data_IF_741677016700
#
_entry.id   IF_741677016700
#
_cell.length_a   1.000
_cell.length_b   1.000
_cell.length_c   1.000
_cell.angle_alpha   90.00
_cell.angle_beta   90.00
_cell.angle_gamma   90.00
#
_symmetry.space_group_name_H-M   'P 1'
#
loop_
_entity.id
_entity.type
_entity.pdbx_description
1 polymer ?
#
# COMPACT_ATOMS: atom_id res chain seq x y z
N UNK A 1 -8.08 16.70 12.16
CA UNK A 1 -7.31 15.58 12.26
C UNK A 1 -6.12 16.19 11.32
N UNK A 2 -4.67 16.27 11.85
CA UNK A 2 -3.70 16.80 10.89
C UNK A 2 -3.52 15.32 10.19
N UNK A 3 -2.22 15.33 8.85
CA UNK A 3 -2.00 14.28 8.44
C UNK A 3 -1.37 13.01 9.00
N UNK A 4 -0.58 13.76 9.60
CA UNK A 4 0.45 13.04 10.40
C UNK A 4 -0.42 12.54 11.91
N UNK A 5 -1.60 12.85 12.52
CA UNK A 5 -2.64 11.75 13.38
C UNK A 5 -3.23 10.83 12.57
N UNK A 6 -3.12 11.26 11.32
CA UNK A 6 -3.74 10.10 10.46
C UNK A 6 -3.28 8.98 10.30
N UNK A 7 -1.49 9.20 10.18
CA UNK A 7 -0.40 8.42 9.27
C UNK A 7 -0.56 7.40 10.78
N UNK A 8 -0.90 8.03 11.91
CA UNK A 8 -0.60 7.45 13.30
C UNK A 8 -1.31 6.65 13.52
N UNK A 9 -2.60 6.88 13.47
CA UNK A 9 -3.64 6.11 13.20
C UNK A 9 -4.01 4.43 12.84
N UNK A 10 -2.98 4.78 11.49
CA UNK A 10 -3.03 4.07 10.80
C UNK A 10 -2.35 2.76 10.94
N UNK A 11 -0.93 2.69 11.54
CA UNK A 11 0.01 2.55 11.95
C UNK A 11 -0.27 1.70 13.62
N UNK A 12 -1.07 2.44 14.04
CA UNK A 12 -1.66 1.85 15.65
C UNK A 12 -2.73 0.95 15.00
N UNK A 13 -3.67 1.19 14.43
CA UNK A 13 -4.37 0.05 13.80
C UNK A 13 -4.25 -1.15 13.11
N UNK A 14 -2.71 -0.85 12.80
CA UNK A 14 -1.96 -2.59 12.11
C UNK A 14 -1.22 -2.92 13.52
N UNK A 15 -1.19 -2.20 14.06
CA UNK A 15 -0.12 -2.79 15.28
C UNK A 15 -1.25 -3.25 16.08
N UNK A 16 -2.57 -2.63 16.55
CA UNK A 16 -3.82 -3.46 17.01
C UNK A 16 -4.49 -4.90 16.87
N UNK A 17 -3.93 -4.81 15.55
CA UNK A 17 -4.09 -6.20 14.68
C UNK A 17 -2.75 -7.02 14.46
N UNK A 18 -1.89 -7.12 15.58
CA UNK A 18 -0.82 -7.85 16.26
C UNK A 18 0.39 -7.76 14.69
N UNK A 19 0.14 -6.83 13.70
CA UNK A 19 1.47 -6.48 12.51
C UNK A 19 2.60 -6.61 13.64
N UNK A 20 3.83 -6.41 13.36
CA UNK A 20 4.91 -6.15 13.83
C UNK A 20 5.02 -4.87 13.37
N UNK A 21 4.81 -3.98 13.10
CA UNK A 21 5.20 -2.52 13.27
C UNK A 21 6.37 -2.07 13.36
N UNK A 22 6.62 -2.18 14.98
CA UNK A 22 7.65 -1.60 15.44
C UNK A 22 9.11 -2.13 14.68
N UNK A 23 9.19 -3.37 13.92
CA UNK A 23 10.37 -4.16 13.34
C UNK A 23 10.99 -3.33 12.59
N UNK A 24 10.00 -2.10 12.02
CA UNK A 24 10.02 -1.66 10.55
C UNK A 24 10.82 -0.57 10.66
N UNK A 25 11.65 0.00 10.06
CA UNK A 25 12.66 0.96 10.05
C UNK A 25 11.42 2.40 9.31
N UNK A 26 12.33 3.69 9.61
CA UNK A 26 11.62 4.97 9.18
C UNK A 26 10.86 4.84 8.20
N UNK A 27 12.09 4.32 6.95
CA UNK A 27 11.15 4.33 5.49
C UNK A 27 10.57 3.41 5.11
N UNK A 28 10.50 2.31 5.80
CA UNK A 28 9.45 1.24 5.57
C UNK A 28 8.08 1.63 6.38
N UNK A 29 8.35 2.11 7.79
CA UNK A 29 6.73 2.85 8.00
C UNK A 29 6.10 3.97 7.40
N UNK A 30 6.94 4.88 6.70
CA UNK A 30 6.24 5.79 6.03
C UNK A 30 5.66 5.22 4.62
N UNK A 31 6.28 4.30 3.86
CA UNK A 31 5.61 3.31 3.35
C UNK A 31 4.39 2.60 3.43
N UNK A 32 4.14 2.05 4.93
CA UNK A 32 3.08 1.35 5.49
C UNK A 32 2.03 2.43 5.74
N UNK A 33 2.69 3.48 6.24
CA UNK A 33 1.59 5.09 6.35
C UNK A 33 0.69 5.50 5.14
N UNK A 34 1.73 5.23 4.08
CA UNK A 34 1.26 6.09 2.77
C UNK A 34 0.23 4.86 2.04
N UNK A 35 0.46 3.54 2.54
CA UNK A 35 -0.44 2.42 1.99
C UNK A 35 -1.66 2.44 2.21
N UNK A 36 -1.64 2.49 4.05
CA UNK A 36 -2.69 3.07 4.46
C UNK A 36 -3.58 4.26 4.20
N UNK A 37 -2.63 5.26 3.73
CA UNK A 37 -3.36 6.70 3.13
C UNK A 37 -4.23 6.42 1.91
N UNK A 38 -3.65 5.37 0.84
CA UNK A 38 -4.63 5.42 -0.62
C UNK A 38 -5.36 4.35 -0.33
N UNK A 39 -5.44 2.87 0.56
CA UNK A 39 -6.49 2.28 0.10
C UNK A 39 -7.24 2.13 1.41
N UNK A 40 -7.01 3.18 2.38
CA UNK A 40 -7.85 2.94 3.72
C UNK A 40 -7.02 1.72 4.44
N UNK A 41 -7.07 1.56 6.03
CA UNK A 41 -6.75 0.52 6.84
C UNK A 41 -7.12 -1.06 6.65
N UNK A 42 -8.44 -1.26 5.62
CA UNK A 42 -8.70 -2.51 5.87
C UNK A 42 -8.61 -3.03 4.19
N UNK A 43 -8.37 -2.40 3.21
CA UNK A 43 -7.62 -2.75 2.24
C UNK A 43 -6.38 -3.05 2.38
N UNK A 44 -5.56 -2.21 2.79
CA UNK A 44 -4.19 -2.29 3.32
C UNK A 44 -3.93 -3.77 4.06
N UNK A 45 -4.84 -3.92 5.00
CA UNK A 45 -4.26 -5.16 5.44
C UNK A 45 -4.91 -6.31 4.38
N UNK A 46 -5.76 -5.93 3.48
CA UNK A 46 -5.63 -7.37 2.51
C UNK A 46 -4.50 -7.29 1.48
N UNK A 47 -3.95 -6.12 0.92
CA UNK A 47 -2.61 -5.71 0.91
C UNK A 47 -1.14 -6.32 1.07
N UNK A 48 -1.44 -6.05 2.80
CA UNK A 48 -0.33 -7.08 3.29
C UNK A 48 -0.36 -8.48 3.05
N UNK A 49 -2.12 -9.41 3.53
CA UNK A 49 -1.93 -10.15 3.27
C UNK A 49 -2.18 -11.10 1.74
N UNK A 50 -1.88 -10.11 0.36
CA UNK A 50 -1.63 -10.74 -0.47
C UNK A 50 -3.14 -11.53 -0.87
N UNK A 51 -4.25 -10.63 -0.52
CA UNK A 51 -5.62 -11.29 -0.16
C UNK A 51 -6.47 -10.55 -1.20
N UNK A 52 -6.02 -9.47 -1.84
CA UNK A 52 -7.30 -8.65 -2.58
C UNK A 52 -7.75 -9.33 -4.31
N UNK A 53 -8.39 -9.76 -4.21
CA UNK A 53 -9.25 -9.93 -5.68
C UNK A 53 -9.25 -9.19 -6.82
N UNK A 54 -9.22 -9.81 -7.82
CA UNK A 54 -9.42 -9.05 -9.15
C UNK A 54 -10.26 -7.93 -8.83
N UNK A 55 -11.82 -8.56 -8.69
CA UNK A 55 -13.12 -7.58 -9.20
C UNK A 55 -13.69 -7.24 -7.21
N UNK A 56 -14.66 -6.51 -7.14
CA UNK A 56 -15.14 -6.26 -6.06
C UNK A 56 -16.07 -7.24 -5.73
N UNK A 57 -15.82 -8.26 -4.07
CA UNK A 57 -16.45 -9.10 -3.35
C UNK A 57 -18.04 -8.53 -2.96
N UNK A 58 -18.97 -8.65 -3.67
CA UNK A 58 -20.11 -8.17 -3.56
C UNK A 58 -21.31 -9.31 -2.84
N UNK A 59 -21.46 -9.19 -1.47
CA UNK A 59 -22.60 -9.11 -0.55
C UNK A 59 -23.25 -9.11 -0.05
N UNK A 60 -24.94 -9.48 0.04
CA UNK A 60 -26.11 -9.34 0.58
C UNK A 60 -26.19 -9.22 2.36
N UNK A 61 -26.50 -7.85 2.35
CA UNK A 61 -26.59 -7.93 3.88
C UNK A 61 -27.94 -8.34 4.66
N UNK A 62 -28.06 -8.04 5.96
CA UNK A 62 -29.49 -8.96 6.10
C UNK A 62 -31.05 -7.96 6.17
N UNK A 63 -30.83 -6.77 4.93
CA UNK A 63 -31.88 -5.87 4.96
C UNK A 63 -31.94 -6.52 3.25
N UNK A 64 -31.18 -7.92 2.44
CA UNK A 64 -31.57 -8.05 0.89
C UNK A 64 -30.17 -6.91 0.16
N UNK A 65 -29.98 -6.19 0.74
CA UNK A 65 -29.14 -4.85 -0.06
C UNK A 65 -27.63 -5.50 -0.40
N UNK A 66 -27.03 -5.47 -2.02
CA UNK A 66 -26.00 -5.75 -2.38
C UNK A 66 -24.82 -4.62 -1.67
N UNK A 67 -24.14 -4.95 -0.90
CA UNK A 67 -22.50 -4.15 -0.84
C UNK A 67 -20.97 -4.63 -0.95
N UNK A 68 -20.24 -4.04 -1.10
CA UNK A 68 -19.12 -4.40 -1.18
C UNK A 68 -18.37 -4.64 0.15
N UNK A 69 -18.12 -6.18 0.05
CA UNK A 69 -17.48 -6.42 1.28
C UNK A 69 -16.09 -6.02 1.31
N UNK A 70 -14.91 -6.30 0.10
CA UNK A 70 -13.95 -5.84 0.15
C UNK A 70 -13.69 -5.37 -1.60
N UNK A 71 -13.11 -4.13 -1.70
CA UNK A 71 -12.81 -3.46 -3.55
C UNK A 71 -11.91 -4.87 -3.56
N UNK A 72 -11.75 -4.99 -4.88
CA UNK A 72 -10.66 -5.54 -6.37
C UNK A 72 -10.10 -4.46 -6.78
N UNK A 73 -8.97 -5.02 -6.93
CA UNK A 73 -7.48 -4.57 -7.70
C UNK A 73 -7.87 -3.40 -8.97
N UNK A 74 -8.86 -3.86 -9.47
CA UNK A 74 -9.64 -3.51 -10.59
C UNK A 74 -9.78 -1.86 -10.13
N UNK A 75 -10.65 -1.68 -9.05
CA UNK A 75 -11.29 -0.70 -8.63
C UNK A 75 -10.41 0.06 -7.82
N UNK A 76 -9.65 -0.48 -7.24
CA UNK A 76 -8.25 0.39 -5.99
C UNK A 76 -7.51 0.73 -7.14
N UNK A 77 -7.13 0.23 -8.03
CA UNK A 77 -6.26 0.61 -9.24
C UNK A 77 -6.82 2.35 -9.70
N UNK A 78 -8.16 1.91 -10.59
CA UNK A 78 -8.42 2.73 -11.37
C UNK A 78 -9.09 3.96 -11.12
N UNK A 79 -9.40 3.78 -9.25
CA UNK A 79 -9.38 4.76 -8.72
C UNK A 79 -8.46 5.98 -8.28
N UNK A 80 -7.09 5.60 -8.63
CA UNK A 80 -5.99 6.12 -8.60
C UNK A 80 -5.37 6.65 -9.89
N UNK A 81 -5.49 5.96 -10.88
CA UNK A 81 -5.23 6.07 -12.32
C UNK A 81 -6.27 6.25 -13.18
N UNK A 82 -6.81 6.98 -13.94
CA UNK A 82 -7.70 6.35 -15.58
C UNK A 82 -7.62 5.04 -15.70
N UNK A 83 -8.91 4.15 -15.98
CA UNK A 83 -8.57 2.48 -16.58
C UNK A 83 -7.57 2.55 -17.58
N UNK A 84 -7.76 3.31 -18.62
CA UNK A 84 -7.00 3.04 -19.80
C UNK A 84 -5.37 3.24 -19.75
N UNK A 85 -5.08 4.17 -18.66
CA UNK A 85 -3.71 4.43 -18.12
C UNK A 85 -3.11 2.99 -17.19
N UNK A 86 -3.94 2.62 -16.60
CA UNK A 86 -3.95 1.57 -15.43
C UNK A 86 -3.67 0.08 -16.42
N UNK A 87 -4.55 -0.18 -17.50
CA UNK A 87 -5.18 -1.42 -17.89
C UNK A 87 -3.40 -1.42 -18.79
N UNK A 88 -2.92 0.14 -19.59
CA UNK A 88 -1.98 0.06 -20.57
C UNK A 88 -0.69 -0.21 -19.97
N UNK A 89 -0.32 0.69 -18.35
CA UNK A 89 0.76 0.76 -17.99
C UNK A 89 1.09 -0.17 -16.99
N UNK A 90 0.34 -0.85 -15.98
CA UNK A 90 0.63 -1.70 -14.94
C UNK A 90 0.20 -3.27 -15.40
N UNK A 91 -1.57 -3.17 -16.01
CA UNK A 91 -2.22 -4.36 -15.91
C UNK A 91 -1.33 -5.48 -17.04
N UNK A 92 -1.57 -4.73 -18.48
CA UNK A 92 -0.63 -5.51 -19.26
C UNK A 92 0.63 -6.18 -19.58
N UNK A 93 1.40 -5.09 -18.64
CA UNK A 93 2.54 -5.74 -18.59
C UNK A 93 2.87 -6.64 -17.49
N UNK A 94 1.90 -6.72 -16.73
CA UNK A 94 1.64 -7.81 -15.54
C UNK A 94 0.76 -9.09 -15.83
N UNK A 95 1.04 -9.30 -16.96
CA UNK A 95 0.40 -10.49 -17.81
C UNK A 95 -1.38 -10.70 -17.38
N UNK A 96 -2.15 -9.30 -17.51
CA UNK A 96 -3.29 -9.23 -17.72
C UNK A 96 -3.63 -8.83 -16.05
N UNK A 97 -3.05 -9.35 -14.95
CA UNK A 97 -3.58 -9.26 -13.55
C UNK A 97 -3.46 -7.72 -13.05
N UNK A 98 -5.07 -7.76 -12.76
CA UNK A 98 -5.48 -6.29 -12.09
C UNK A 98 -4.39 -6.28 -10.61
N UNK A 99 -4.54 -7.45 -10.31
CA UNK A 99 -3.46 -7.82 -8.47
C UNK A 99 -2.11 -7.30 -8.59
N UNK A 100 -1.93 -7.50 -9.84
CA UNK A 100 0.09 -7.53 -9.88
C UNK A 100 0.07 -6.07 -10.58
N UNK A 101 -0.88 -5.98 -11.13
CA UNK A 101 -0.67 -4.84 -11.61
C UNK A 101 -1.02 -3.70 -10.72
N UNK A 102 -2.03 -3.29 -9.65
CA UNK A 102 -2.37 -2.63 -8.81
C UNK A 102 -0.85 -2.18 -7.80
N UNK A 103 -0.45 -3.99 -7.48
CA UNK A 103 1.02 -3.83 -6.26
C UNK A 103 2.16 -3.30 -7.01
N UNK A 104 2.35 -3.91 -8.59
CA UNK A 104 3.35 -2.45 -9.30
C UNK A 104 3.27 -1.12 -9.42
N UNK A 105 1.55 -0.73 -9.44
CA UNK A 105 1.35 0.69 -9.51
C UNK A 105 2.11 1.16 -8.27
N UNK A 106 1.59 1.12 -6.94
CA UNK A 106 1.77 1.35 -5.47
C UNK A 106 3.21 1.13 -5.07
N UNK A 107 4.37 0.05 -5.92
CA UNK A 107 5.78 -0.21 -5.62
C UNK A 107 6.04 1.75 -6.45
N UNK A 108 5.77 1.83 -7.30
CA UNK A 108 6.50 2.77 -8.43
C UNK A 108 6.34 3.90 -8.05
N UNK A 109 4.73 4.06 -7.38
CA UNK A 109 4.29 5.29 -7.13
C UNK A 109 4.88 6.08 -5.59
N UNK A 110 5.34 4.46 -4.80
CA UNK A 110 6.53 4.85 -3.76
C UNK A 110 7.66 5.03 -3.60
N UNK A 111 8.37 4.20 -4.49
CA UNK A 111 9.77 4.86 -4.71
C UNK A 111 10.43 6.01 -5.42
N UNK A 112 9.07 6.74 -6.07
CA UNK A 112 9.30 8.19 -6.62
C UNK A 112 8.56 9.34 -5.44
N UNK A 113 7.64 8.73 -4.36
CA UNK A 113 7.07 9.89 -3.50
C UNK A 113 8.06 9.77 -2.43
N UNK A 114 8.07 8.64 -1.89
CA UNK A 114 9.06 8.72 -0.46
C UNK A 114 10.64 8.35 -0.77
N UNK A 115 10.89 9.50 -0.38
CA UNK A 115 12.31 9.73 -0.79
C UNK A 115 12.90 10.72 0.21
N UNK A 116 12.90 10.42 1.79
CA UNK A 116 13.04 10.89 2.57
C UNK A 116 15.08 11.49 2.53
N UNK A 117 15.37 10.65 1.70
CA UNK A 117 16.74 10.99 1.63
C UNK A 117 17.26 12.10 0.82
N UNK A 118 16.40 12.05 0.28
CA UNK A 118 16.54 14.38 -0.58
C UNK A 118 16.23 15.30 0.61
N UNK A 119 15.55 14.88 1.21
CA UNK A 119 15.25 16.42 2.65
C UNK A 119 16.12 16.10 3.90
N UNK A 120 17.37 14.92 3.71
CA UNK A 120 18.33 14.91 5.12
C UNK A 120 19.39 15.61 4.68
N UNK A 121 20.14 16.75 5.72
CA UNK A 121 21.17 16.79 5.47
C UNK A 121 22.67 15.91 4.78
N UNK A 122 23.22 16.49 4.70
CA UNK A 122 24.42 16.35 3.82
C UNK A 122 25.46 15.16 5.14
N UNK A 123 25.87 13.83 4.85
CA UNK A 123 26.40 12.81 5.37
C UNK A 123 25.89 11.51 5.34
N UNK A 124 26.20 10.78 6.73
CA UNK A 124 25.88 9.41 6.40
C UNK A 124 24.43 9.34 7.09
N UNK A 125 23.55 9.94 7.68
CA UNK A 125 22.07 9.40 8.20
C UNK A 125 21.36 9.69 6.15
N UNK A 126 21.88 10.79 5.46
CA UNK A 126 21.37 10.88 4.22
C UNK A 126 21.59 9.36 3.03
N UNK A 127 23.28 9.01 3.13
CA UNK A 127 23.63 8.02 3.05
C UNK A 127 22.58 6.58 3.31
N UNK A 128 22.55 6.38 4.37
CA UNK A 128 21.92 5.57 5.11
C UNK A 128 20.25 5.51 4.62
N UNK A 129 19.37 6.77 4.54
CA UNK A 129 17.99 6.71 4.45
C UNK A 129 17.93 6.28 2.66
N UNK A 130 18.89 6.72 1.65
CA UNK A 130 19.12 6.11 0.26
C UNK A 130 19.33 4.64 0.54
N UNK A 131 19.33 4.49 1.21
CA UNK A 131 19.67 2.80 1.26
C UNK A 131 18.45 2.06 1.57
N UNK A 132 18.46 2.27 3.18
CA UNK A 132 17.03 2.31 3.17
C UNK A 132 15.66 2.42 2.31
N UNK A 133 15.16 3.30 0.92
CA UNK A 133 14.78 3.61 0.27
C UNK A 133 14.83 2.46 -0.68
N UNK A 134 15.76 2.04 -1.20
CA UNK A 134 16.47 1.38 -2.34
C UNK A 134 16.17 -0.34 -1.91
N UNK A 135 16.67 -0.52 0.05
CA UNK A 135 16.10 -1.35 0.33
C UNK A 135 14.59 -1.75 0.51
N UNK A 136 13.91 -0.75 0.69
CA UNK A 136 12.45 -0.91 1.45
C UNK A 136 11.45 -1.04 0.45
N UNK A 137 11.40 -2.21 -0.94
CA UNK A 137 10.58 -2.10 -1.78
C UNK A 137 9.33 -2.67 -0.84
N UNK A 138 7.95 -2.38 -1.28
CA UNK A 138 6.70 -2.49 -1.07
C UNK A 138 6.32 -3.78 -0.49
N UNK A 139 6.42 -4.50 -1.33
CA UNK A 139 6.58 -5.88 -1.14
C UNK A 139 7.22 -6.96 -0.18
N UNK A 140 8.14 -6.42 -0.02
CA UNK A 140 9.37 -6.87 0.76
C UNK A 140 9.42 -6.78 2.12
N UNK A 141 8.69 -5.33 2.78
CA UNK A 141 8.09 -4.45 3.65
C UNK A 141 6.48 -5.64 4.01
N UNK A 142 5.72 -5.82 3.19
CA UNK A 142 4.31 -6.84 3.29
C UNK A 142 4.76 -8.02 3.26
N UNK A 143 5.56 -8.54 2.81
CA UNK A 143 6.08 -10.00 3.71
C UNK A 143 6.79 -9.98 4.50
N UNK A 144 7.28 -9.12 5.01
CA UNK A 144 7.64 -9.24 6.76
C UNK A 144 6.74 -9.19 7.11
N UNK A 145 5.74 -8.49 7.19
CA UNK A 145 4.41 -7.93 8.06
C UNK A 145 3.22 -9.19 8.23
N UNK A 146 3.39 -9.67 6.79
CA UNK A 146 2.21 -11.29 6.45
C UNK A 146 2.85 -12.25 7.67
N UNK A 147 1.23 -12.65 7.86
CA UNK A 147 1.37 -13.42 9.14
C UNK A 147 0.38 -15.36 8.91
#
# INVERSE_FOLDING_TARGET
MTAMDYAKANLTGLHTRGYAIDNLNDTEKARIMYLCHHLGLADAVHFIQNTIPEEDVVVTNKKGKKIVKQNGAEKLLTGQIAKEKAFKEFVNPNDGSWVEGHRAWLEDFMNRAITPSAFACLGGKKTQLGNEETKGALTDITEKLKK
#
